data_IF_361634562925
#
_entry.id   IF_361634562925
#
_cell.length_a   1.000
_cell.length_b   1.000
_cell.length_c   1.000
_cell.angle_alpha   90.00
_cell.angle_beta   90.00
_cell.angle_gamma   90.00
#
_symmetry.space_group_name_H-M   'P 1'
#
loop_
_entity.id
_entity.type
_entity.pdbx_description
1 polymer ?
2 water ?
#
# COMPACT_ATOMS: atom_id res chain seq x y z
N UNK A 1 21.41 22.41 -17.98
CA UNK A 1 20.05 22.01 -17.46
C UNK A 1 19.70 20.55 -17.76
N UNK A 2 20.74 19.72 -17.67
CA UNK A 2 20.65 18.27 -17.84
C UNK A 2 20.01 17.86 -16.51
N UNK A 3 20.27 18.73 -15.54
CA UNK A 3 19.82 18.64 -14.17
C UNK A 3 18.44 18.09 -14.15
N UNK A 4 17.58 18.72 -14.94
CA UNK A 4 16.19 18.29 -15.05
C UNK A 4 16.10 16.81 -15.34
N UNK A 5 16.81 16.37 -16.36
CA UNK A 5 16.80 14.95 -16.70
C UNK A 5 17.26 14.19 -15.47
N UNK A 6 18.19 14.80 -14.74
CA UNK A 6 18.71 14.22 -13.52
C UNK A 6 17.62 14.14 -12.45
N UNK A 7 16.89 15.23 -12.24
CA UNK A 7 15.82 15.24 -11.25
C UNK A 7 14.73 14.28 -11.73
N UNK A 8 14.46 14.28 -13.02
CA UNK A 8 13.47 13.39 -13.62
C UNK A 8 13.78 11.99 -13.13
N UNK A 9 14.99 11.54 -13.43
CA UNK A 9 15.52 10.23 -13.06
C UNK A 9 15.47 9.95 -11.55
N UNK A 10 15.43 11.00 -10.74
CA UNK A 10 15.33 10.85 -9.29
C UNK A 10 13.91 10.46 -8.93
N UNK A 11 13.00 11.34 -9.31
CA UNK A 11 11.59 11.12 -9.06
C UNK A 11 11.05 9.80 -9.65
N UNK A 12 11.53 9.40 -10.82
CA UNK A 12 11.11 8.15 -11.44
C UNK A 12 11.63 7.02 -10.54
N UNK A 13 12.87 7.17 -10.09
CA UNK A 13 13.50 6.19 -9.23
C UNK A 13 12.84 6.19 -7.86
N UNK A 14 12.31 7.34 -7.44
CA UNK A 14 11.64 7.38 -6.16
C UNK A 14 10.33 6.60 -6.21
N UNK A 15 9.53 6.83 -7.26
CA UNK A 15 8.25 6.14 -7.41
C UNK A 15 8.32 4.69 -7.83
N UNK A 16 9.40 4.27 -8.47
CA UNK A 16 9.53 2.86 -8.85
C UNK A 16 9.65 2.02 -7.60
N UNK A 17 10.41 2.56 -6.65
CA UNK A 17 10.67 1.90 -5.39
C UNK A 17 9.53 1.87 -4.35
N UNK A 18 8.58 2.79 -4.44
CA UNK A 18 7.49 2.81 -3.48
C UNK A 18 6.39 1.87 -3.96
N UNK A 19 6.50 1.42 -5.21
CA UNK A 19 5.55 0.49 -5.80
C UNK A 19 6.03 -0.91 -5.50
N UNK A 20 7.34 -1.08 -5.42
CA UNK A 20 7.95 -2.38 -5.13
C UNK A 20 7.86 -2.69 -3.62
N UNK A 21 7.65 -1.66 -2.80
CA UNK A 21 7.51 -1.85 -1.35
C UNK A 21 6.04 -2.11 -1.04
N UNK A 22 5.13 -1.55 -1.85
CA UNK A 22 3.69 -1.78 -1.67
C UNK A 22 3.28 -2.99 -2.50
N UNK A 23 4.27 -3.83 -2.80
CA UNK A 23 4.06 -5.06 -3.55
C UNK A 23 3.69 -4.93 -5.03
N UNK A 24 3.84 -3.74 -5.59
CA UNK A 24 3.53 -3.47 -6.99
C UNK A 24 4.76 -3.57 -7.90
N UNK A 25 4.53 -3.56 -9.20
CA UNK A 25 5.62 -3.61 -10.16
C UNK A 25 6.31 -2.26 -10.12
N UNK A 26 7.62 -2.26 -10.30
CA UNK A 26 8.38 -1.02 -10.32
C UNK A 26 7.82 -0.10 -11.41
N UNK A 27 7.31 -0.70 -12.49
CA UNK A 27 6.72 0.06 -13.60
C UNK A 27 5.58 0.92 -13.03
N UNK A 28 4.63 0.27 -12.36
CA UNK A 28 3.49 0.94 -11.73
C UNK A 28 3.90 2.25 -11.02
N UNK A 29 5.15 2.33 -10.57
CA UNK A 29 5.63 3.53 -9.91
C UNK A 29 6.34 4.44 -10.89
N UNK A 30 7.03 3.83 -11.84
CA UNK A 30 7.72 4.61 -12.86
C UNK A 30 6.69 5.41 -13.69
N UNK A 31 5.65 4.71 -14.13
CA UNK A 31 4.59 5.29 -14.92
C UNK A 31 4.01 6.52 -14.26
N UNK A 32 3.71 6.41 -12.97
CA UNK A 32 3.12 7.51 -12.19
C UNK A 32 4.07 8.72 -12.18
N UNK A 33 5.38 8.47 -12.16
CA UNK A 33 6.40 9.52 -12.16
C UNK A 33 6.46 10.31 -13.47
N UNK A 34 6.02 9.67 -14.57
CA UNK A 34 5.99 10.30 -15.88
C UNK A 34 4.80 11.26 -15.93
N UNK A 35 3.64 10.76 -15.52
CA UNK A 35 2.41 11.55 -15.47
C UNK A 35 2.50 12.56 -14.33
N UNK A 36 3.24 12.20 -13.30
CA UNK A 36 3.43 13.04 -12.13
C UNK A 36 4.27 14.22 -12.55
N UNK A 37 5.31 13.93 -13.34
CA UNK A 37 6.20 14.97 -13.81
C UNK A 37 5.71 15.70 -15.05
N UNK A 38 4.74 15.14 -15.74
CA UNK A 38 4.24 15.80 -16.94
C UNK A 38 3.22 16.89 -16.62
N UNK A 39 3.11 17.83 -17.56
CA UNK A 39 2.20 18.98 -17.43
C UNK A 39 0.99 18.79 -18.32
N UNK A 40 1.06 17.76 -19.15
CA UNK A 40 -0.04 17.49 -20.05
C UNK A 40 -0.42 16.00 -20.05
N UNK A 41 -1.67 15.69 -20.45
CA UNK A 41 -2.07 14.29 -20.47
C UNK A 41 -1.20 13.63 -21.53
N UNK A 42 -0.85 12.37 -21.29
CA UNK A 42 -0.03 11.63 -22.24
C UNK A 42 -0.84 10.45 -22.74
N UNK A 43 -0.34 9.77 -23.75
CA UNK A 43 -1.01 8.62 -24.30
C UNK A 43 -0.15 7.43 -23.89
N UNK A 44 -0.65 6.23 -24.06
CA UNK A 44 0.16 5.10 -23.68
C UNK A 44 1.49 5.25 -24.45
N UNK A 45 1.42 5.44 -25.77
CA UNK A 45 2.61 5.59 -26.61
C UNK A 45 3.59 6.66 -26.10
N UNK A 46 3.07 7.79 -25.63
CA UNK A 46 3.95 8.85 -25.13
C UNK A 46 4.84 8.32 -24.03
N UNK A 47 4.24 7.61 -23.09
CA UNK A 47 4.97 7.09 -21.95
C UNK A 47 5.98 6.03 -22.34
N UNK A 48 5.61 5.19 -23.28
CA UNK A 48 6.53 4.15 -23.71
C UNK A 48 7.89 4.71 -24.05
N UNK A 49 7.92 5.74 -24.87
CA UNK A 49 9.18 6.32 -25.24
C UNK A 49 9.83 7.02 -24.05
N UNK A 50 9.00 7.53 -23.14
CA UNK A 50 9.51 8.23 -21.96
C UNK A 50 10.23 7.29 -21.02
N UNK A 51 9.82 6.04 -21.03
CA UNK A 51 10.38 4.99 -20.16
C UNK A 51 10.91 3.81 -20.96
N UNK A 52 10.71 3.83 -22.28
CA UNK A 52 11.17 2.74 -23.13
C UNK A 52 10.82 1.36 -22.53
N UNK A 53 9.54 1.01 -22.60
CA UNK A 53 9.02 -0.27 -22.10
C UNK A 53 7.92 -0.74 -23.05
N UNK A 54 7.48 -1.99 -22.94
CA UNK A 54 6.48 -2.54 -23.85
C UNK A 54 5.10 -1.91 -23.73
N UNK A 55 4.27 -2.08 -24.77
CA UNK A 55 2.90 -1.54 -24.79
C UNK A 55 2.06 -2.29 -23.78
N UNK A 56 2.63 -3.36 -23.24
CA UNK A 56 1.93 -4.17 -22.26
C UNK A 56 2.36 -3.74 -20.90
N UNK A 57 3.64 -3.41 -20.73
CA UNK A 57 4.09 -2.98 -19.42
C UNK A 57 3.40 -1.68 -19.02
N UNK A 58 3.12 -0.84 -20.00
CA UNK A 58 2.46 0.43 -19.77
C UNK A 58 1.00 0.18 -19.43
N UNK A 59 0.31 -0.66 -20.20
CA UNK A 59 -1.08 -0.97 -19.92
C UNK A 59 -1.22 -1.62 -18.56
N UNK A 60 -0.27 -2.51 -18.25
CA UNK A 60 -0.26 -3.14 -16.94
C UNK A 60 -0.33 -1.97 -15.95
N UNK A 61 0.80 -1.28 -15.81
CA UNK A 61 0.97 -0.15 -14.90
C UNK A 61 -0.15 0.90 -14.82
N UNK A 62 -0.80 1.20 -15.94
CA UNK A 62 -1.87 2.20 -15.99
C UNK A 62 -3.23 1.72 -15.48
N UNK A 63 -3.56 0.45 -15.65
CA UNK A 63 -4.83 -0.05 -15.15
C UNK A 63 -4.77 -0.07 -13.65
N UNK A 64 -3.59 -0.37 -13.11
CA UNK A 64 -3.41 -0.44 -11.67
C UNK A 64 -3.51 0.92 -11.04
N UNK A 65 -2.86 1.90 -11.66
CA UNK A 65 -2.89 3.26 -11.15
C UNK A 65 -4.30 3.80 -11.14
N UNK A 66 -5.09 3.44 -12.15
CA UNK A 66 -6.48 3.87 -12.17
C UNK A 66 -7.16 3.17 -11.00
N UNK A 67 -6.93 1.87 -10.87
CA UNK A 67 -7.51 1.12 -9.77
C UNK A 67 -7.25 1.93 -8.50
N UNK A 68 -5.98 2.00 -8.10
CA UNK A 68 -5.55 2.72 -6.89
C UNK A 68 -5.97 4.17 -6.90
N UNK A 69 -6.44 4.64 -8.05
CA UNK A 69 -6.89 6.02 -8.17
C UNK A 69 -5.87 7.13 -8.14
N UNK A 70 -4.79 7.00 -8.87
CA UNK A 70 -3.79 8.06 -8.90
C UNK A 70 -3.71 8.66 -10.29
N UNK A 71 -4.29 7.94 -11.23
CA UNK A 71 -4.31 8.35 -12.61
C UNK A 71 -5.74 8.15 -13.08
N UNK A 72 -6.17 8.91 -14.07
CA UNK A 72 -7.53 8.76 -14.60
C UNK A 72 -7.50 9.05 -16.10
N UNK A 73 -8.33 8.33 -16.86
CA UNK A 73 -8.37 8.53 -18.30
C UNK A 73 -8.81 9.94 -18.56
N UNK A 74 -8.37 10.46 -19.70
CA UNK A 74 -8.70 11.82 -20.10
C UNK A 74 -8.94 11.76 -21.60
N UNK A 75 -9.92 12.52 -22.07
CA UNK A 75 -10.22 12.55 -23.49
C UNK A 75 -9.86 13.89 -24.12
N UNK A 76 -9.31 13.84 -25.34
CA UNK A 76 -8.94 15.05 -26.06
C UNK A 76 -9.89 15.21 -27.27
N UNK A 77 -10.27 16.44 -27.58
CA UNK A 77 -11.14 16.68 -28.74
C UNK A 77 -10.34 16.22 -29.99
N UNK A 78 -11.03 15.59 -30.93
CA UNK A 78 -10.39 15.13 -32.16
C UNK A 78 -9.26 14.12 -32.01
N UNK A 79 -9.26 13.31 -30.95
CA UNK A 79 -8.22 12.30 -30.73
C UNK A 79 -8.81 10.92 -30.45
N UNK A 80 -8.59 9.98 -31.37
CA UNK A 80 -9.11 8.62 -31.22
C UNK A 80 -8.58 7.85 -30.01
N UNK A 81 -7.37 8.18 -29.56
CA UNK A 81 -6.73 7.50 -28.44
C UNK A 81 -7.18 7.94 -27.05
N UNK A 82 -6.57 7.34 -26.04
CA UNK A 82 -6.86 7.66 -24.64
C UNK A 82 -5.67 8.36 -24.05
N UNK A 83 -5.96 9.30 -23.16
CA UNK A 83 -4.92 10.04 -22.50
C UNK A 83 -5.05 9.84 -21.00
N UNK A 84 -3.91 9.87 -20.31
CA UNK A 84 -3.86 9.67 -18.87
C UNK A 84 -3.17 10.85 -18.20
N UNK A 85 -3.54 11.07 -16.96
CA UNK A 85 -3.01 12.17 -16.18
C UNK A 85 -3.10 11.78 -14.72
N UNK A 86 -2.05 12.06 -13.97
CA UNK A 86 -2.08 11.75 -12.55
C UNK A 86 -3.14 12.64 -11.91
N UNK A 87 -3.80 12.12 -10.89
CA UNK A 87 -4.82 12.90 -10.20
C UNK A 87 -4.10 13.72 -9.11
N UNK A 88 -4.84 14.49 -8.34
CA UNK A 88 -4.21 15.25 -7.28
C UNK A 88 -3.63 14.25 -6.32
N UNK A 89 -2.32 14.09 -6.40
CA UNK A 89 -1.63 13.15 -5.53
C UNK A 89 -2.18 12.99 -4.13
N UNK A 90 -1.74 13.88 -3.24
CA UNK A 90 -2.13 13.85 -1.84
C UNK A 90 -3.62 13.78 -1.57
N UNK A 91 -4.42 14.24 -2.52
CA UNK A 91 -5.86 14.13 -2.36
C UNK A 91 -6.19 12.64 -2.45
N UNK A 92 -5.63 12.01 -3.48
CA UNK A 92 -5.83 10.58 -3.72
C UNK A 92 -5.31 9.70 -2.58
N UNK A 93 -4.58 10.30 -1.64
CA UNK A 93 -4.10 9.55 -0.48
C UNK A 93 -5.04 9.78 0.69
N UNK A 94 -5.73 10.92 0.67
CA UNK A 94 -6.70 11.21 1.71
C UNK A 94 -7.80 10.19 1.54
N UNK A 95 -8.26 10.02 0.30
CA UNK A 95 -9.33 9.08 0.00
C UNK A 95 -9.03 7.67 0.42
N UNK A 96 -7.80 7.21 0.18
CA UNK A 96 -7.45 5.85 0.57
C UNK A 96 -7.38 5.71 2.09
N UNK A 97 -6.84 6.73 2.77
CA UNK A 97 -6.75 6.68 4.22
C UNK A 97 -8.13 6.61 4.91
N UNK A 98 -9.18 7.04 4.22
CA UNK A 98 -10.54 7.00 4.77
C UNK A 98 -11.22 5.65 4.52
N UNK A 99 -11.13 5.14 3.30
CA UNK A 99 -11.73 3.85 2.99
C UNK A 99 -11.22 2.84 4.03
N UNK A 100 -9.90 2.71 4.13
CA UNK A 100 -9.30 1.80 5.09
C UNK A 100 -9.85 2.05 6.48
N UNK A 101 -9.87 3.31 6.88
CA UNK A 101 -10.38 3.64 8.20
C UNK A 101 -11.85 3.23 8.33
N UNK A 102 -12.65 3.44 7.29
CA UNK A 102 -14.05 3.07 7.40
C UNK A 102 -14.33 1.59 7.34
N UNK A 103 -13.38 0.83 6.82
CA UNK A 103 -13.51 -0.60 6.77
C UNK A 103 -13.12 -1.11 8.15
N UNK A 104 -11.98 -0.63 8.62
CA UNK A 104 -11.48 -1.02 9.93
C UNK A 104 -12.51 -0.67 10.98
N UNK A 105 -12.87 0.62 11.03
CA UNK A 105 -13.87 1.08 11.97
C UNK A 105 -15.03 0.08 12.03
N UNK A 106 -15.83 0.05 10.96
CA UNK A 106 -16.98 -0.86 10.84
C UNK A 106 -16.69 -2.22 11.50
N UNK A 107 -15.73 -2.96 10.94
CA UNK A 107 -15.39 -4.25 11.49
C UNK A 107 -15.23 -4.20 13.00
N UNK A 108 -14.45 -3.24 13.50
CA UNK A 108 -14.23 -3.12 14.96
C UNK A 108 -15.55 -2.89 15.72
N UNK A 109 -16.49 -2.29 15.01
CA UNK A 109 -17.79 -2.04 15.59
C UNK A 109 -18.46 -3.40 15.67
N UNK A 110 -18.54 -4.08 14.51
CA UNK A 110 -19.17 -5.38 14.37
C UNK A 110 -18.57 -6.46 15.26
N UNK A 111 -17.27 -6.36 15.56
CA UNK A 111 -16.59 -7.35 16.42
C UNK A 111 -17.05 -7.18 17.87
N UNK A 112 -17.39 -5.95 18.24
CA UNK A 112 -17.88 -5.72 19.57
C UNK A 112 -19.22 -6.44 19.69
N UNK A 113 -20.15 -6.14 18.78
CA UNK A 113 -21.50 -6.73 18.76
C UNK A 113 -21.56 -8.25 18.91
N UNK A 114 -20.55 -8.94 18.36
CA UNK A 114 -20.48 -10.39 18.46
C UNK A 114 -19.98 -10.67 19.88
N UNK A 115 -19.20 -9.73 20.42
CA UNK A 115 -18.69 -9.87 21.76
C UNK A 115 -19.79 -9.50 22.76
N UNK A 116 -20.88 -8.91 22.25
CA UNK A 116 -22.01 -8.54 23.11
C UNK A 116 -22.59 -9.84 23.58
N UNK A 117 -23.01 -10.61 22.59
CA UNK A 117 -23.59 -11.92 22.80
C UNK A 117 -22.50 -12.83 23.39
N UNK A 118 -21.48 -13.18 22.60
CA UNK A 118 -20.37 -14.00 23.10
C UNK A 118 -19.87 -13.36 24.38
N UNK A 119 -20.35 -13.79 25.53
CA UNK A 119 -19.92 -13.14 26.75
C UNK A 119 -19.68 -14.04 27.95
N UNK A 120 -19.46 -13.37 29.08
CA UNK A 120 -19.17 -13.97 30.36
C UNK A 120 -17.67 -14.23 30.48
N UNK A 121 -17.26 -15.47 30.22
CA UNK A 121 -15.86 -15.89 30.29
C UNK A 121 -15.26 -16.03 28.90
N UNK A 122 -16.15 -16.08 27.90
CA UNK A 122 -15.71 -16.22 26.52
C UNK A 122 -15.56 -14.85 25.90
N UNK A 123 -16.27 -13.88 26.45
CA UNK A 123 -16.18 -12.51 25.96
C UNK A 123 -14.70 -12.16 25.97
N UNK A 124 -13.99 -12.81 26.89
CA UNK A 124 -12.54 -12.63 27.07
C UNK A 124 -11.74 -13.40 26.00
N UNK A 125 -12.34 -14.43 25.42
CA UNK A 125 -11.62 -15.18 24.41
C UNK A 125 -11.43 -14.35 23.13
N UNK A 126 -12.46 -13.59 22.76
CA UNK A 126 -12.44 -12.76 21.55
C UNK A 126 -11.43 -11.63 21.62
N UNK A 127 -11.17 -11.14 22.82
CA UNK A 127 -10.26 -10.04 23.06
C UNK A 127 -8.86 -10.15 22.49
N UNK A 128 -8.45 -11.33 22.04
CA UNK A 128 -7.10 -11.48 21.48
C UNK A 128 -7.00 -10.85 20.08
N UNK A 129 -7.74 -11.42 19.14
CA UNK A 129 -7.73 -10.93 17.76
C UNK A 129 -8.37 -9.55 17.62
N UNK A 130 -9.11 -9.14 18.64
CA UNK A 130 -9.78 -7.84 18.62
C UNK A 130 -8.80 -6.68 18.89
N UNK A 131 -7.96 -6.80 19.92
CA UNK A 131 -7.01 -5.73 20.22
C UNK A 131 -6.01 -5.51 19.09
N UNK A 132 -6.03 -6.36 18.09
CA UNK A 132 -5.15 -6.18 16.96
C UNK A 132 -5.89 -5.24 16.03
N UNK A 133 -7.14 -5.61 15.76
CA UNK A 133 -8.03 -4.83 14.90
C UNK A 133 -8.40 -3.49 15.55
N UNK A 134 -8.11 -3.37 16.83
CA UNK A 134 -8.40 -2.13 17.54
C UNK A 134 -7.23 -1.19 17.35
N UNK A 135 -6.05 -1.79 17.18
CA UNK A 135 -4.83 -1.01 16.98
C UNK A 135 -4.89 -0.37 15.60
N UNK A 136 -5.26 -1.19 14.63
CA UNK A 136 -5.39 -0.75 13.25
C UNK A 136 -6.36 0.41 13.18
N UNK A 137 -7.24 0.53 14.16
CA UNK A 137 -8.20 1.62 14.17
C UNK A 137 -7.54 2.91 14.63
N UNK A 138 -6.72 2.80 15.67
CA UNK A 138 -6.03 3.95 16.24
C UNK A 138 -4.95 4.45 15.30
N UNK A 139 -4.50 3.58 14.41
CA UNK A 139 -3.47 3.93 13.46
C UNK A 139 -4.05 4.72 12.28
N UNK A 140 -5.16 4.25 11.71
CA UNK A 140 -5.78 4.93 10.58
C UNK A 140 -6.51 6.19 11.02
N UNK A 141 -6.51 6.45 12.32
CA UNK A 141 -7.14 7.64 12.86
C UNK A 141 -6.12 8.76 12.82
N UNK A 142 -4.86 8.43 13.11
CA UNK A 142 -3.81 9.42 13.11
C UNK A 142 -3.28 9.72 11.71
N UNK A 143 -3.06 8.66 10.94
CA UNK A 143 -2.57 8.83 9.58
C UNK A 143 -3.67 9.55 8.82
N UNK A 144 -4.86 9.57 9.41
CA UNK A 144 -6.03 10.24 8.86
C UNK A 144 -5.89 11.65 9.42
N UNK A 145 -5.81 11.70 10.75
CA UNK A 145 -5.66 12.93 11.51
C UNK A 145 -4.57 13.73 10.82
N UNK A 146 -3.35 13.19 10.86
CA UNK A 146 -2.19 13.82 10.25
C UNK A 146 -2.48 14.34 8.83
N UNK A 147 -3.19 13.56 8.03
CA UNK A 147 -3.48 14.02 6.67
C UNK A 147 -4.39 15.26 6.67
N UNK A 148 -5.22 15.40 7.70
CA UNK A 148 -6.11 16.56 7.81
C UNK A 148 -5.47 17.57 8.78
N UNK A 149 -4.17 17.78 8.58
CA UNK A 149 -3.34 18.70 9.37
C UNK A 149 -2.40 19.34 8.36
N UNK A 150 -2.61 19.00 7.09
CA UNK A 150 -1.78 19.50 6.00
C UNK A 150 -2.58 20.29 4.98
N UNK A 151 -3.85 20.56 5.32
CA UNK A 151 -4.72 21.32 4.43
C UNK A 151 -5.80 22.02 5.27
N UNK B 1 -21.85 -20.56 19.82
CA UNK B 1 -20.73 -19.76 19.27
C UNK B 1 -20.44 -19.95 17.78
N UNK B 2 -21.48 -19.69 16.99
CA UNK B 2 -21.44 -19.71 15.54
C UNK B 2 -20.86 -18.32 15.34
N UNK B 3 -20.69 -17.67 16.49
CA UNK B 3 -20.16 -16.33 16.61
C UNK B 3 -18.85 -16.27 15.94
N UNK B 4 -18.01 -17.23 16.30
CA UNK B 4 -16.66 -17.29 15.77
C UNK B 4 -16.51 -17.49 14.26
N UNK B 5 -17.42 -18.21 13.64
CA UNK B 5 -17.29 -18.34 12.21
C UNK B 5 -17.59 -16.96 11.67
N UNK B 6 -18.39 -16.20 12.43
CA UNK B 6 -18.78 -14.83 12.05
C UNK B 6 -17.63 -13.83 12.21
N UNK B 7 -16.92 -13.88 13.33
CA UNK B 7 -15.80 -12.98 13.54
C UNK B 7 -14.78 -13.25 12.44
N UNK B 8 -14.63 -14.52 12.06
CA UNK B 8 -13.71 -14.94 11.02
C UNK B 8 -14.08 -14.32 9.69
N UNK B 9 -15.33 -14.51 9.31
CA UNK B 9 -15.85 -14.00 8.06
C UNK B 9 -15.56 -12.50 7.92
N UNK B 10 -15.80 -11.74 8.97
CA UNK B 10 -15.60 -10.28 8.99
C UNK B 10 -14.19 -9.87 8.74
N UNK B 11 -13.31 -10.45 9.53
CA UNK B 11 -11.90 -10.20 9.44
C UNK B 11 -11.40 -10.53 8.04
N UNK B 12 -11.68 -11.73 7.56
CA UNK B 12 -11.25 -12.12 6.22
C UNK B 12 -11.75 -11.13 5.15
N UNK B 13 -12.96 -10.59 5.32
CA UNK B 13 -13.51 -9.65 4.35
C UNK B 13 -12.82 -8.31 4.52
N UNK B 14 -12.47 -7.95 5.75
CA UNK B 14 -11.80 -6.69 5.93
C UNK B 14 -10.52 -6.72 5.14
N UNK B 15 -9.65 -7.66 5.47
CA UNK B 15 -8.36 -7.78 4.79
C UNK B 15 -8.48 -7.96 3.30
N UNK B 16 -9.43 -8.75 2.85
CA UNK B 16 -9.57 -8.90 1.40
C UNK B 16 -9.68 -7.51 0.79
N UNK B 17 -10.66 -6.75 1.24
CA UNK B 17 -10.87 -5.40 0.76
C UNK B 17 -9.61 -4.56 0.80
N UNK B 18 -9.11 -4.30 2.00
CA UNK B 18 -7.93 -3.49 2.17
C UNK B 18 -6.87 -3.83 1.12
N UNK B 19 -6.69 -5.10 0.83
CA UNK B 19 -5.71 -5.55 -0.14
C UNK B 19 -6.11 -5.07 -1.51
N UNK B 20 -7.39 -5.16 -1.82
CA UNK B 20 -7.89 -4.71 -3.12
C UNK B 20 -7.60 -3.21 -3.20
N UNK B 21 -7.57 -2.57 -2.03
CA UNK B 21 -7.30 -1.14 -1.95
C UNK B 21 -5.83 -0.77 -2.21
N UNK B 22 -4.89 -1.53 -1.65
CA UNK B 22 -3.46 -1.24 -1.88
C UNK B 22 -3.00 -1.68 -3.27
N UNK B 23 -3.97 -1.97 -4.15
CA UNK B 23 -3.66 -2.40 -5.51
C UNK B 23 -3.27 -3.87 -5.60
N UNK B 24 -3.70 -4.65 -4.62
CA UNK B 24 -3.38 -6.07 -4.57
C UNK B 24 -4.63 -6.94 -4.74
N UNK B 25 -4.36 -8.23 -4.90
CA UNK B 25 -5.40 -9.25 -5.04
C UNK B 25 -6.13 -9.49 -3.70
N UNK B 26 -7.45 -9.60 -3.77
CA UNK B 26 -8.26 -9.86 -2.59
C UNK B 26 -7.73 -11.06 -1.79
N UNK B 27 -7.35 -12.13 -2.50
CA UNK B 27 -6.80 -13.36 -1.89
C UNK B 27 -5.63 -13.04 -0.94
N UNK B 28 -4.60 -12.40 -1.47
CA UNK B 28 -3.45 -12.02 -0.66
C UNK B 28 -3.99 -11.59 0.71
N UNK B 29 -4.94 -10.65 0.70
CA UNK B 29 -5.54 -10.18 1.94
C UNK B 29 -6.40 -11.22 2.60
N UNK B 30 -7.03 -12.07 1.80
CA UNK B 30 -7.87 -13.15 2.31
C UNK B 30 -6.99 -14.19 3.04
N UNK B 31 -5.83 -14.50 2.45
CA UNK B 31 -4.90 -15.48 3.03
C UNK B 31 -4.27 -14.94 4.31
N UNK B 32 -3.94 -13.65 4.33
CA UNK B 32 -3.36 -13.10 5.54
C UNK B 32 -4.42 -13.13 6.62
N UNK B 33 -5.69 -13.01 6.25
CA UNK B 33 -6.75 -13.07 7.24
C UNK B 33 -6.62 -14.41 7.98
N UNK B 34 -6.67 -15.51 7.24
CA UNK B 34 -6.56 -16.86 7.78
C UNK B 34 -5.38 -16.93 8.79
N UNK B 35 -4.18 -16.63 8.32
CA UNK B 35 -2.98 -16.67 9.14
C UNK B 35 -3.06 -15.77 10.35
N UNK B 36 -3.63 -14.58 10.16
CA UNK B 36 -3.81 -13.58 11.22
C UNK B 36 -4.62 -14.14 12.38
N UNK B 37 -5.53 -15.04 12.04
CA UNK B 37 -6.39 -15.64 13.03
C UNK B 37 -5.82 -16.93 13.56
N UNK B 38 -5.08 -17.63 12.70
CA UNK B 38 -4.48 -18.88 13.13
C UNK B 38 -3.57 -18.59 14.32
N UNK B 39 -3.46 -19.55 15.23
CA UNK B 39 -2.59 -19.39 16.40
C UNK B 39 -1.39 -20.33 16.20
N UNK B 40 -1.40 -21.02 15.07
CA UNK B 40 -0.35 -21.94 14.71
C UNK B 40 -0.03 -21.77 13.23
N UNK B 41 1.14 -22.27 12.78
CA UNK B 41 1.45 -22.11 11.36
C UNK B 41 0.50 -22.95 10.53
N UNK B 42 0.31 -22.54 9.29
CA UNK B 42 -0.55 -23.26 8.37
C UNK B 42 0.18 -23.50 7.05
N UNK B 43 -0.08 -24.67 6.46
CA UNK B 43 0.54 -25.06 5.21
C UNK B 43 -0.31 -24.48 4.06
N UNK B 44 0.08 -24.77 2.83
CA UNK B 44 -0.68 -24.28 1.68
C UNK B 44 -2.03 -24.97 1.63
N UNK B 45 -1.99 -26.30 1.70
CA UNK B 45 -3.19 -27.15 1.69
C UNK B 45 -4.16 -26.75 2.82
N UNK B 46 -3.63 -26.40 3.98
CA UNK B 46 -4.48 -25.97 5.08
C UNK B 46 -5.26 -24.76 4.58
N UNK B 47 -4.54 -23.73 4.19
CA UNK B 47 -5.15 -22.50 3.74
C UNK B 47 -6.15 -22.70 2.61
N UNK B 48 -5.90 -23.69 1.75
CA UNK B 48 -6.81 -23.94 0.65
C UNK B 48 -8.20 -24.36 1.13
N UNK B 49 -8.23 -25.14 2.20
CA UNK B 49 -9.49 -25.63 2.75
C UNK B 49 -10.22 -24.59 3.60
N UNK B 50 -9.47 -23.62 4.12
CA UNK B 50 -10.07 -22.58 4.94
C UNK B 50 -10.67 -21.49 4.07
N UNK B 51 -10.20 -21.40 2.83
CA UNK B 51 -10.69 -20.39 1.92
C UNK B 51 -11.23 -21.01 0.65
N UNK B 52 -10.81 -22.24 0.38
CA UNK B 52 -11.25 -22.95 -0.82
C UNK B 52 -10.84 -22.11 -2.06
N UNK B 53 -9.63 -22.37 -2.55
CA UNK B 53 -9.05 -21.70 -3.72
C UNK B 53 -7.88 -22.52 -4.21
N UNK B 54 -7.63 -22.49 -5.51
CA UNK B 54 -6.54 -23.27 -6.08
C UNK B 54 -5.28 -23.18 -5.23
N UNK B 55 -4.36 -24.13 -5.47
CA UNK B 55 -3.09 -24.20 -4.76
C UNK B 55 -2.22 -23.03 -5.19
N UNK B 56 -2.45 -22.59 -6.42
CA UNK B 56 -1.69 -21.47 -6.95
C UNK B 56 -2.12 -20.16 -6.33
N UNK B 57 -3.43 -19.89 -6.29
CA UNK B 57 -3.92 -18.63 -5.72
C UNK B 57 -3.39 -18.45 -4.31
N UNK B 58 -3.22 -19.56 -3.62
CA UNK B 58 -2.69 -19.53 -2.26
C UNK B 58 -1.19 -19.25 -2.29
N UNK B 59 -0.46 -19.96 -3.14
CA UNK B 59 0.97 -19.81 -3.27
C UNK B 59 1.40 -18.39 -3.63
N UNK B 60 0.73 -17.80 -4.61
CA UNK B 60 1.03 -16.45 -4.99
C UNK B 60 0.78 -15.50 -3.81
N UNK B 61 -0.44 -15.55 -3.28
CA UNK B 61 -0.85 -14.70 -2.18
C UNK B 61 0.15 -14.75 -1.06
N UNK B 62 0.69 -15.93 -0.85
CA UNK B 62 1.69 -16.13 0.19
C UNK B 62 2.94 -15.42 -0.30
N UNK B 63 3.30 -15.64 -1.56
CA UNK B 63 4.48 -15.01 -2.13
C UNK B 63 4.41 -13.50 -2.01
N UNK B 64 3.21 -12.95 -2.20
CA UNK B 64 3.06 -11.50 -2.09
C UNK B 64 3.30 -11.05 -0.68
N UNK B 65 2.74 -11.79 0.28
CA UNK B 65 2.88 -11.46 1.69
C UNK B 65 4.26 -11.63 2.29
N UNK B 66 5.10 -12.45 1.66
CA UNK B 66 6.49 -12.63 2.14
C UNK B 66 7.29 -11.46 1.61
N UNK B 67 6.93 -11.03 0.41
CA UNK B 67 7.57 -9.88 -0.18
C UNK B 67 7.29 -8.75 0.83
N UNK B 68 6.00 -8.50 1.07
CA UNK B 68 5.58 -7.45 1.98
C UNK B 68 6.17 -7.54 3.35
N UNK B 69 6.20 -8.75 3.88
CA UNK B 69 6.76 -8.96 5.19
C UNK B 69 5.77 -9.35 6.26
N UNK B 70 4.50 -9.50 5.91
CA UNK B 70 3.49 -9.88 6.88
C UNK B 70 3.46 -11.38 7.23
N UNK B 71 4.07 -12.16 6.35
CA UNK B 71 4.13 -13.60 6.50
C UNK B 71 5.55 -14.09 6.31
N UNK B 72 5.92 -15.17 7.00
CA UNK B 72 7.25 -15.76 6.83
C UNK B 72 7.07 -17.26 6.85
N UNK B 73 8.02 -17.99 6.29
CA UNK B 73 7.97 -19.44 6.22
C UNK B 73 8.39 -20.04 7.55
N UNK B 74 7.75 -21.16 7.91
CA UNK B 74 8.05 -21.85 9.17
C UNK B 74 8.33 -23.34 8.97
N UNK B 75 9.33 -23.85 9.70
CA UNK B 75 9.75 -25.26 9.60
C UNK B 75 9.41 -26.12 10.85
N UNK B 76 8.62 -27.18 10.68
CA UNK B 76 8.25 -28.05 11.81
C UNK B 76 9.01 -29.37 11.79
N UNK B 77 9.64 -29.68 12.92
CA UNK B 77 10.41 -30.90 13.06
C UNK B 77 9.57 -32.07 12.53
N UNK B 78 10.21 -32.99 11.81
CA UNK B 78 9.51 -34.13 11.26
C UNK B 78 8.53 -33.79 10.15
N UNK B 79 8.57 -32.57 9.62
CA UNK B 79 7.65 -32.18 8.55
C UNK B 79 8.35 -31.86 7.25
N UNK B 80 7.75 -32.35 6.18
CA UNK B 80 8.28 -32.17 4.84
C UNK B 80 7.76 -30.92 4.15
N UNK B 81 6.58 -30.49 4.56
CA UNK B 81 5.92 -29.31 3.97
C UNK B 81 6.40 -27.98 4.52
N UNK B 82 6.10 -26.89 3.81
CA UNK B 82 6.47 -25.58 4.27
C UNK B 82 5.31 -24.91 4.96
N UNK B 83 5.50 -24.57 6.22
CA UNK B 83 4.49 -23.89 7.01
C UNK B 83 4.62 -22.39 6.82
N UNK B 84 3.65 -21.67 7.36
CA UNK B 84 3.65 -20.22 7.24
C UNK B 84 3.01 -19.68 8.50
N UNK B 85 3.22 -18.40 8.78
CA UNK B 85 2.68 -17.75 9.96
C UNK B 85 2.72 -16.25 9.77
N UNK B 86 1.79 -15.55 10.40
CA UNK B 86 1.72 -14.10 10.29
C UNK B 86 2.69 -13.35 11.20
N UNK B 87 3.57 -12.57 10.61
CA UNK B 87 4.51 -11.75 11.37
C UNK B 87 3.66 -10.74 12.15
N UNK B 88 4.18 -10.26 13.28
CA UNK B 88 3.43 -9.28 14.07
C UNK B 88 2.97 -8.17 13.18
N UNK B 89 1.69 -8.22 12.82
CA UNK B 89 1.13 -7.21 11.96
C UNK B 89 1.71 -5.80 12.03
N UNK B 90 1.45 -5.13 13.14
CA UNK B 90 1.90 -3.75 13.34
C UNK B 90 3.40 -3.48 13.32
N UNK B 91 4.19 -4.40 13.81
CA UNK B 91 5.63 -4.18 13.77
C UNK B 91 6.11 -4.11 12.32
N UNK B 92 5.64 -5.04 11.48
CA UNK B 92 6.01 -5.09 10.07
C UNK B 92 5.59 -3.83 9.29
N UNK B 93 4.63 -3.09 9.85
CA UNK B 93 4.17 -1.86 9.24
C UNK B 93 5.17 -0.78 9.56
N UNK B 94 5.59 -0.74 10.82
CA UNK B 94 6.56 0.25 11.27
C UNK B 94 7.72 0.18 10.28
N UNK B 95 8.27 -1.01 10.14
CA UNK B 95 9.39 -1.20 9.23
C UNK B 95 9.11 -0.51 7.90
N UNK B 96 7.99 -0.86 7.26
CA UNK B 96 7.65 -0.24 5.98
C UNK B 96 7.55 1.27 6.07
N UNK B 97 6.79 1.76 7.05
CA UNK B 97 6.65 3.19 7.22
C UNK B 97 8.01 3.87 7.36
N UNK B 98 9.03 3.11 7.79
CA UNK B 98 10.37 3.64 7.96
C UNK B 98 11.22 3.55 6.71
N UNK B 99 11.10 2.45 5.97
CA UNK B 99 11.86 2.34 4.73
C UNK B 99 11.36 3.48 3.85
N UNK B 100 10.05 3.54 3.65
CA UNK B 100 9.41 4.59 2.86
C UNK B 100 9.86 5.98 3.27
N UNK B 101 10.14 6.13 4.56
CA UNK B 101 10.59 7.43 5.06
C UNK B 101 12.06 7.70 4.78
N UNK B 102 12.90 6.68 4.79
CA UNK B 102 14.31 6.91 4.55
C UNK B 102 14.53 7.13 3.07
N UNK B 103 13.74 6.44 2.27
CA UNK B 103 13.83 6.58 0.82
C UNK B 103 13.43 8.00 0.39
N UNK B 104 12.23 8.41 0.76
CA UNK B 104 11.71 9.73 0.43
C UNK B 104 12.61 10.86 0.87
N UNK B 105 13.18 10.73 2.06
CA UNK B 105 14.09 11.74 2.61
C UNK B 105 15.41 11.75 1.84
N UNK B 106 15.97 10.57 1.57
CA UNK B 106 17.23 10.45 0.83
C UNK B 106 17.07 11.17 -0.53
N UNK B 107 15.89 11.01 -1.15
CA UNK B 107 15.60 11.63 -2.44
C UNK B 107 15.49 13.13 -2.30
N UNK B 108 14.73 13.57 -1.30
CA UNK B 108 14.57 15.00 -1.06
C UNK B 108 15.93 15.66 -0.82
N UNK B 109 16.86 14.91 -0.24
CA UNK B 109 18.20 15.42 0.04
C UNK B 109 19.03 15.51 -1.23
N UNK B 110 19.04 14.44 -2.02
CA UNK B 110 19.78 14.40 -3.26
C UNK B 110 19.24 15.49 -4.18
N UNK B 111 17.91 15.61 -4.23
CA UNK B 111 17.22 16.62 -5.04
C UNK B 111 17.64 18.03 -4.59
N UNK B 112 18.10 18.13 -3.34
CA UNK B 112 18.54 19.40 -2.79
C UNK B 112 19.98 19.69 -3.23
N UNK B 113 20.77 18.64 -3.37
CA UNK B 113 22.16 18.74 -3.80
C UNK B 113 22.26 19.16 -5.25
N UNK B 114 21.25 18.80 -6.03
CA UNK B 114 21.22 19.15 -7.43
C UNK B 114 20.69 20.57 -7.57
N UNK B 115 20.01 21.04 -6.54
CA UNK B 115 19.50 22.40 -6.55
C UNK B 115 20.61 23.31 -6.04
N UNK B 116 21.67 22.68 -5.51
CA UNK B 116 22.84 23.40 -4.99
C UNK B 116 23.50 24.09 -6.17
N UNK B 117 23.85 23.26 -7.15
CA UNK B 117 24.50 23.67 -8.39
C UNK B 117 23.48 24.41 -9.26
N UNK B 118 22.36 23.76 -9.57
CA UNK B 118 21.30 24.39 -10.35
C UNK B 118 20.83 25.54 -9.45
N UNK B 119 21.36 26.75 -9.69
CA UNK B 119 21.00 27.88 -8.83
C UNK B 119 20.58 29.15 -9.57
N UNK B 120 20.73 30.26 -8.86
CA UNK B 120 20.38 31.58 -9.35
C UNK B 120 18.90 31.76 -9.63
N UNK B 121 18.53 31.77 -10.91
CA UNK B 121 17.15 31.97 -11.35
C UNK B 121 16.53 30.65 -11.76
N UNK B 122 17.38 29.64 -11.90
CA UNK B 122 16.94 28.33 -12.28
C UNK B 122 16.61 27.51 -11.06
N UNK B 123 17.26 27.86 -9.96
CA UNK B 123 17.05 27.21 -8.68
C UNK B 123 15.54 27.18 -8.43
N UNK B 124 14.86 28.19 -8.98
CA UNK B 124 13.41 28.34 -8.86
C UNK B 124 12.65 27.40 -9.79
N UNK B 125 13.26 27.03 -10.90
CA UNK B 125 12.54 26.15 -11.79
C UNK B 125 12.23 24.82 -11.11
N UNK B 126 13.21 24.29 -10.38
CA UNK B 126 13.06 23.00 -9.70
C UNK B 126 12.06 22.98 -8.54
N UNK B 127 11.89 24.12 -7.88
CA UNK B 127 11.01 24.23 -6.75
C UNK B 127 9.59 23.74 -6.92
N UNK B 128 9.14 23.58 -8.15
CA UNK B 128 7.79 23.09 -8.35
C UNK B 128 7.68 21.64 -7.88
N UNK B 129 8.38 20.74 -8.57
CA UNK B 129 8.34 19.32 -8.25
C UNK B 129 9.00 18.93 -6.92
N UNK B 130 9.97 19.72 -6.45
CA UNK B 130 10.64 19.40 -5.19
C UNK B 130 9.69 19.60 -4.01
N UNK B 131 8.74 20.52 -4.16
CA UNK B 131 7.79 20.78 -3.08
C UNK B 131 6.73 19.68 -2.92
N UNK B 132 6.66 18.78 -3.89
CA UNK B 132 5.73 17.68 -3.82
C UNK B 132 6.42 16.56 -3.07
N UNK B 133 7.70 16.37 -3.38
CA UNK B 133 8.55 15.34 -2.74
C UNK B 133 8.88 15.76 -1.30
N UNK B 134 8.71 17.05 -1.03
CA UNK B 134 8.97 17.64 0.28
C UNK B 134 7.77 17.44 1.21
N UNK B 135 6.59 17.20 0.61
CA UNK B 135 5.36 16.96 1.37
C UNK B 135 5.40 15.48 1.72
N UNK B 136 5.76 14.70 0.72
CA UNK B 136 5.86 13.27 0.86
C UNK B 136 6.74 12.95 2.06
N UNK B 137 7.59 13.89 2.43
CA UNK B 137 8.48 13.68 3.57
C UNK B 137 7.76 14.05 4.87
N UNK B 138 7.00 15.14 4.85
CA UNK B 138 6.28 15.57 6.05
C UNK B 138 5.17 14.60 6.40
N UNK B 139 4.74 13.83 5.42
CA UNK B 139 3.67 12.88 5.67
C UNK B 139 4.13 11.59 6.31
N UNK B 140 5.31 11.11 5.94
CA UNK B 140 5.79 9.86 6.52
C UNK B 140 6.53 10.13 7.84
N UNK B 141 6.71 11.41 8.18
CA UNK B 141 7.37 11.75 9.43
C UNK B 141 6.34 11.60 10.53
N UNK B 142 5.09 11.90 10.18
CA UNK B 142 4.00 11.77 11.13
C UNK B 142 3.45 10.36 11.13
N UNK B 143 3.23 9.82 9.93
CA UNK B 143 2.71 8.47 9.82
C UNK B 143 3.70 7.56 10.56
N UNK B 144 4.94 8.03 10.69
CA UNK B 144 5.98 7.30 11.42
C UNK B 144 5.75 7.76 12.86
N UNK B 145 5.70 9.08 13.03
CA UNK B 145 5.49 9.73 14.32
C UNK B 145 4.31 9.13 15.05
N UNK B 146 3.13 9.19 14.43
CA UNK B 146 1.95 8.60 15.03
C UNK B 146 2.25 7.13 15.34
N UNK B 147 2.99 6.44 14.48
CA UNK B 147 3.31 5.03 14.73
C UNK B 147 4.12 4.78 15.99
N UNK B 148 5.02 5.70 16.33
CA UNK B 148 5.82 5.56 17.55
C UNK B 148 5.16 6.33 18.71
N UNK B 149 3.83 6.18 18.80
CA UNK B 149 3.01 6.81 19.83
C UNK B 149 2.12 5.71 20.36
N UNK B 150 2.21 4.56 19.70
CA UNK B 150 1.42 3.39 20.03
C UNK B 150 2.30 2.23 20.50
N UNK B 151 3.45 2.56 21.10
CA UNK B 151 4.37 1.54 21.60
C UNK B 151 5.48 2.12 22.49
#
# INVERSE_FOLDING_TARGET
MIIMEEAKKLIIELFSELAKIHGLNKSVGAVYAILYLSDKPLTISDIMEELKISKGNVSMSLKKLEELGFVRKVWIKGERKNYYEAVDGFSSIKDIAKRKHDLIAKTYEDLKKLEEKCNEEEKEFIKQKIKGIERMKKISEKILEALNDLDN
MIIMEEAKKLIIELFSELAKIHGLNKSVGAVYAILYLSDKPLTISDIMEELKISKGNVSMSLKKLEELGFVRKVWIKGERKNYYEAVDGFSSIKDIAKRKHDLIAKTYEDLKKLEEKCNEEEKEFIKQKIKGIERMKKISEKILEALNDLDN
#
